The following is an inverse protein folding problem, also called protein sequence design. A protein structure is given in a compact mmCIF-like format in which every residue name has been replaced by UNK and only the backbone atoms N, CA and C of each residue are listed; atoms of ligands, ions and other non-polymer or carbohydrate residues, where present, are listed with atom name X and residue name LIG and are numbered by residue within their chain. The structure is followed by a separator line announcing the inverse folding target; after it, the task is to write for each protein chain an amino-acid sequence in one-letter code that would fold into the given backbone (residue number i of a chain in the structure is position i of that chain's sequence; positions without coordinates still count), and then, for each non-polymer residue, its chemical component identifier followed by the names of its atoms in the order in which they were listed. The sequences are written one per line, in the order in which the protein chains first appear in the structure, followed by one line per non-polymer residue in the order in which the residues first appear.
data_IF_867610279119
#
_entry.id   IF_867610279119
#
_cell.length_a   1.000
_cell.length_b   1.000
_cell.length_c   1.000
_cell.angle_alpha   90.00
_cell.angle_beta   90.00
_cell.angle_gamma   90.00
#
_symmetry.space_group_name_H-M   'P 1'
#
loop_
_entity.id
_entity.type
_entity.pdbx_description
1 polymer ?
#
# COMPACT_ATOMS: atom_id res chain seq x y z
N UNK A 1 32.69 69.91 -56.82
CA UNK A 1 31.23 68.68 -56.67
C UNK A 1 32.27 68.09 -55.63
N UNK A 2 31.44 68.14 -54.36
CA UNK A 2 31.38 67.00 -53.40
C UNK A 2 31.01 65.74 -53.46
N UNK A 3 31.62 64.46 -52.99
CA UNK A 3 31.43 63.29 -52.80
C UNK A 3 30.61 63.02 -52.07
N UNK A 4 29.65 62.13 -52.53
CA UNK A 4 28.58 61.66 -51.59
C UNK A 4 29.03 60.30 -50.55
N UNK A 5 28.47 60.63 -49.18
CA UNK A 5 28.54 59.63 -48.45
C UNK A 5 28.32 58.23 -48.78
N UNK A 6 29.03 57.51 -48.61
CA UNK A 6 28.60 55.51 -48.61
C UNK A 6 27.99 55.47 -47.28
N UNK A 7 26.94 54.86 -47.42
CA UNK A 7 25.66 54.48 -46.26
C UNK A 7 25.90 53.06 -45.87
N UNK A 8 26.84 52.45 -45.16
CA UNK A 8 27.26 50.95 -44.43
C UNK A 8 25.98 50.41 -43.82
N UNK A 9 25.22 49.71 -45.17
CA UNK A 9 24.07 48.93 -44.53
C UNK A 9 24.47 47.93 -43.60
N UNK A 10 24.82 48.16 -42.35
CA UNK A 10 24.56 47.00 -41.00
C UNK A 10 23.17 46.41 -41.36
N UNK A 11 23.08 45.33 -41.16
CA UNK A 11 21.80 44.14 -41.04
C UNK A 11 21.56 44.12 -39.71
N UNK A 12 20.01 44.67 -39.12
CA UNK A 12 19.87 44.04 -37.57
C UNK A 12 20.44 42.70 -37.11
N UNK A 13 20.79 42.64 -36.41
CA UNK A 13 21.11 41.35 -35.80
C UNK A 13 19.74 40.28 -35.40
N UNK A 14 19.21 39.37 -35.87
CA UNK A 14 17.91 39.19 -35.33
C UNK A 14 17.82 38.59 -34.06
N UNK A 15 17.52 39.05 -32.95
CA UNK A 15 17.37 38.86 -31.51
C UNK A 15 16.62 37.51 -31.22
N UNK A 16 17.22 36.57 -30.77
CA UNK A 16 16.78 35.36 -30.87
C UNK A 16 15.95 34.71 -29.35
N UNK A 17 14.76 34.71 -29.57
CA UNK A 17 13.75 34.81 -28.38
C UNK A 17 13.35 33.44 -27.47
N UNK A 18 14.41 33.56 -26.62
CA UNK A 18 14.66 32.70 -25.31
C UNK A 18 13.27 32.37 -24.98
N UNK A 19 12.28 32.60 -25.11
CA UNK A 19 10.82 31.93 -24.98
C UNK A 19 11.13 30.41 -25.94
N UNK A 20 11.49 30.42 -26.63
CA UNK A 20 11.48 28.85 -27.52
C UNK A 20 12.64 27.79 -26.89
N UNK A 21 13.41 28.31 -25.95
CA UNK A 21 14.29 27.94 -25.05
C UNK A 21 13.90 27.47 -24.15
N UNK A 22 13.04 28.23 -23.27
CA UNK A 22 12.12 27.78 -22.34
C UNK A 22 10.86 27.02 -22.44
N UNK A 23 10.27 26.88 -23.67
CA UNK A 23 9.49 25.77 -24.27
C UNK A 23 10.24 24.32 -24.41
N UNK A 24 10.83 24.89 -25.64
CA UNK A 24 12.10 23.62 -25.03
C UNK A 24 12.49 23.10 -23.92
N UNK A 25 12.83 23.47 -23.09
CA UNK A 25 13.19 22.87 -21.40
C UNK A 25 11.68 22.24 -20.67
N UNK A 26 10.91 22.83 -20.72
CA UNK A 26 9.53 22.37 -20.04
C UNK A 26 9.57 21.03 -20.78
N UNK A 27 9.42 21.14 -22.12
CA UNK A 27 9.41 19.53 -23.07
C UNK A 27 9.86 18.74 -22.42
N UNK A 28 11.13 18.82 -22.69
CA UNK A 28 12.24 18.01 -21.98
C UNK A 28 12.24 17.73 -21.10
N UNK A 29 11.20 18.54 -20.09
CA UNK A 29 11.39 18.08 -18.30
C UNK A 29 10.38 17.17 -18.47
N UNK A 30 9.05 17.42 -18.84
CA UNK A 30 8.11 16.87 -19.06
C UNK A 30 7.85 14.84 -19.74
N UNK A 31 9.09 15.26 -20.96
CA UNK A 31 9.82 13.87 -21.33
C UNK A 31 10.50 12.63 -20.52
N UNK A 32 11.55 13.95 -19.52
CA UNK A 32 12.30 13.06 -18.40
C UNK A 32 11.34 12.53 -17.44
N UNK A 33 9.69 13.46 -17.14
CA UNK A 33 8.93 13.38 -15.93
C UNK A 33 8.02 11.55 -16.49
N UNK A 34 8.17 12.01 -17.28
CA UNK A 34 7.44 10.11 -18.32
C UNK A 34 8.30 8.94 -18.58
N UNK A 35 9.43 9.45 -18.67
CA UNK A 35 9.88 8.64 -19.03
C UNK A 35 10.30 7.39 -17.43
N UNK A 36 10.94 8.29 -16.39
CA UNK A 36 11.12 8.18 -14.82
C UNK A 36 9.95 7.56 -13.93
N UNK A 37 8.70 8.43 -14.33
CA UNK A 37 7.53 7.80 -13.63
C UNK A 37 6.94 6.64 -14.65
N UNK A 38 6.90 6.58 -15.88
CA UNK A 38 6.16 5.23 -16.19
C UNK A 38 4.52 5.49 -16.77
N UNK A 39 3.80 7.03 -16.69
CA UNK A 39 3.35 7.57 -16.68
C UNK A 39 2.70 7.80 -18.01
N UNK A 40 3.30 6.83 -19.24
CA UNK A 40 2.91 7.48 -20.78
C UNK A 40 1.69 6.99 -21.23
N UNK A 41 0.87 7.79 -21.69
CA UNK A 41 -1.02 7.45 -22.77
C UNK A 41 -0.40 6.48 -22.90
N UNK A 42 0.12 6.39 -24.02
CA UNK A 42 0.58 5.03 -24.79
C UNK A 42 0.79 4.22 -24.24
N UNK A 43 0.96 2.89 -24.19
CA UNK A 43 1.59 1.68 -23.70
C UNK A 43 1.97 0.47 -24.16
N UNK A 44 1.23 0.67 -25.76
CA UNK A 44 1.68 -0.43 -26.52
C UNK A 44 1.65 0.46 -28.67
N UNK A 45 1.84 -0.15 -28.85
CA UNK A 45 1.32 -0.37 -30.58
C UNK A 45 1.34 -1.40 -31.22
N UNK A 46 -0.38 -1.84 -31.76
CA UNK A 46 -0.14 -2.86 -32.71
C UNK A 46 -0.22 -2.55 -33.93
N UNK A 47 1.09 -2.56 -34.91
CA UNK A 47 0.72 -1.99 -36.52
C UNK A 47 0.74 -0.53 -36.02
N UNK A 48 -0.15 0.27 -36.40
CA UNK A 48 -0.42 1.58 -36.76
C UNK A 48 -1.58 2.03 -35.42
N UNK A 49 -1.55 1.07 -34.86
CA UNK A 49 -3.39 1.37 -33.71
C UNK A 49 -2.46 1.77 -32.52
N UNK A 50 -2.23 2.87 -31.72
CA UNK A 50 -2.45 2.87 -30.50
C UNK A 50 -3.19 2.18 -29.06
N UNK A 51 -2.55 1.63 -28.12
CA UNK A 51 -3.15 0.87 -26.87
C UNK A 51 -2.88 1.92 -26.16
N UNK A 52 -4.17 2.35 -25.57
CA UNK A 52 -4.33 3.65 -24.80
C UNK A 52 -3.70 2.98 -23.35
N UNK A 53 -2.90 3.87 -22.23
CA UNK A 53 -3.13 3.08 -20.71
C UNK A 53 -4.68 3.39 -20.30
N UNK A 54 -5.12 4.86 -20.76
CA UNK A 54 -6.97 4.58 -20.06
C UNK A 54 -7.39 2.93 -20.02
N UNK A 55 -7.35 3.22 -21.57
CA UNK A 55 -8.09 1.23 -21.72
C UNK A 55 -7.54 0.40 -21.12
N UNK A 56 -6.37 0.17 -20.82
CA UNK A 56 -5.88 -0.80 -19.84
C UNK A 56 -6.35 -0.50 -18.35
N UNK A 57 -6.06 0.42 -17.85
CA UNK A 57 -6.59 0.70 -16.51
C UNK A 57 -7.88 0.41 -16.53
N UNK A 58 -9.36 0.71 -17.21
CA UNK A 58 -10.53 0.58 -17.18
C UNK A 58 -10.80 -0.44 -17.34
N UNK A 59 -9.72 -1.72 -18.24
CA UNK A 59 -9.70 -2.93 -17.99
C UNK A 59 -9.26 -4.07 -17.06
N UNK A 60 -8.19 -3.16 -16.44
CA UNK A 60 -7.85 -3.76 -14.98
C UNK A 60 -8.62 -3.60 -13.68
N UNK A 61 -9.47 -2.35 -13.70
CA UNK A 61 -10.37 -1.77 -13.04
C UNK A 61 -11.36 -2.63 -12.96
N UNK A 62 -11.97 -3.15 -14.12
CA UNK A 62 -13.21 -4.16 -14.05
C UNK A 62 -13.04 -5.62 -13.70
N UNK A 63 -11.60 -6.01 -14.05
CA UNK A 63 -11.35 -6.78 -13.22
C UNK A 63 -11.07 -7.45 -12.03
N UNK A 64 -10.12 -6.40 -11.23
CA UNK A 64 -10.29 -6.53 -9.94
C UNK A 64 -9.73 -4.90 -9.16
N UNK A 65 -10.32 -3.97 -9.82
CA UNK A 65 -10.35 -2.32 -9.23
C UNK A 65 -10.74 -2.13 -7.94
N UNK A 66 -12.75 -2.48 -8.00
CA UNK A 66 -13.49 -2.83 -7.22
C UNK A 66 -12.72 -3.24 -5.68
N UNK A 67 -12.06 -4.55 -5.74
CA UNK A 67 -11.43 -5.23 -4.36
C UNK A 67 -10.29 -4.64 -4.70
N UNK A 68 -9.85 -3.39 -4.96
CA UNK A 68 -8.59 -2.75 -4.50
C UNK A 68 -8.70 -1.70 -4.19
N UNK A 69 -9.98 -0.92 -4.68
CA UNK A 69 -10.88 0.29 -3.78
C UNK A 69 -11.65 0.05 -2.96
N UNK A 70 -11.44 -0.82 -2.21
CA UNK A 70 -12.57 -1.69 -0.83
C UNK A 70 -11.63 -1.76 -0.02
N UNK A 71 -10.06 -2.22 -0.63
CA UNK A 71 -9.13 -2.59 -0.05
C UNK A 71 -8.60 -1.18 1.25
N UNK A 72 -8.55 -0.35 -0.03
CA UNK A 72 -7.55 1.13 0.33
C UNK A 72 -8.77 2.14 1.13
N UNK A 73 -9.86 1.31 1.06
CA UNK A 73 -10.58 1.76 1.76
C UNK A 73 -10.73 2.04 2.82
N UNK A 74 -10.56 0.57 3.16
CA UNK A 74 -10.31 -0.23 4.61
C UNK A 74 -9.44 0.13 5.39
N UNK A 75 -7.72 0.20 4.67
CA UNK A 75 -6.45 0.86 5.37
C UNK A 75 -6.81 2.30 5.27
N UNK A 76 -7.79 3.02 5.14
CA UNK A 76 -7.92 4.42 5.44
C UNK A 76 -8.74 4.46 6.55
N UNK A 77 -9.71 3.64 6.17
CA UNK A 77 -10.85 3.52 7.99
C UNK A 77 -9.90 3.43 9.08
N UNK A 78 -9.29 2.13 8.85
CA UNK A 78 -8.49 1.76 10.07
C UNK A 78 -7.41 2.61 10.81
N UNK A 79 -6.94 3.08 9.88
CA UNK A 79 -5.43 3.84 9.61
C UNK A 79 -6.00 5.36 10.59
N UNK A 80 -7.41 5.71 10.29
CA UNK A 80 -7.79 6.93 10.50
C UNK A 80 -8.37 6.49 12.46
N UNK A 81 -9.08 5.58 12.45
CA UNK A 81 -9.33 4.98 13.74
C UNK A 81 -8.34 4.26 14.80
N UNK A 82 -7.36 3.96 14.37
CA UNK A 82 -5.81 3.92 14.92
C UNK A 82 -5.58 5.27 15.60
N UNK A 83 -5.50 6.40 14.83
CA UNK A 83 -4.88 7.35 15.29
C UNK A 83 -5.70 8.22 16.30
N UNK A 84 -7.10 8.49 16.06
CA UNK A 84 -8.32 8.98 16.62
C UNK A 84 -8.30 7.68 18.15
N UNK A 85 -7.65 6.45 18.65
CA UNK A 85 -7.39 6.08 19.49
C UNK A 85 -6.03 5.94 20.12
N UNK A 86 -5.22 7.25 19.61
CA UNK A 86 -3.86 7.05 19.75
C UNK A 86 -2.81 5.82 19.86
N UNK A 87 -3.10 5.18 19.06
CA UNK A 87 -2.48 3.75 18.73
C UNK A 87 -1.85 4.50 17.41
N UNK A 88 -0.56 4.54 18.28
CA UNK A 88 0.53 4.42 16.99
C UNK A 88 1.89 3.17 17.21
N UNK A 89 1.81 2.57 16.02
CA UNK A 89 2.95 1.64 16.19
C UNK A 89 4.42 2.16 15.79
N UNK A 90 5.70 2.00 16.68
CA UNK A 90 6.73 2.27 16.07
C UNK A 90 7.52 1.23 15.07
N UNK A 91 8.21 2.04 14.60
CA UNK A 91 9.03 1.73 13.45
C UNK A 91 9.79 0.45 14.14
N UNK A 92 10.63 0.04 14.96
CA UNK A 92 11.39 -0.51 16.02
C UNK A 92 9.88 -2.04 15.81
N UNK A 93 8.95 -1.58 16.25
CA UNK A 93 8.14 -2.57 16.34
C UNK A 93 7.33 -3.33 15.08
N UNK A 94 7.84 -2.80 14.26
CA UNK A 94 7.19 -3.00 12.75
C UNK A 94 8.70 -3.73 12.06
N UNK A 95 9.85 -3.30 12.13
CA UNK A 95 11.00 -3.76 11.93
C UNK A 95 11.16 -5.48 12.36
N UNK A 96 11.05 -5.79 13.76
CA UNK A 96 11.00 -6.44 14.79
C UNK A 96 10.28 -7.29 13.67
N UNK A 97 8.67 -7.25 13.75
CA UNK A 97 8.10 -8.57 13.34
C UNK A 97 8.28 -8.70 11.47
N UNK A 98 8.97 -7.91 10.74
CA UNK A 98 9.02 -7.82 9.54
C UNK A 98 10.38 -9.12 9.89
N UNK A 99 11.63 -8.85 10.55
CA UNK A 99 12.27 -9.59 10.46
C UNK A 99 12.11 -11.04 11.39
N UNK A 100 10.94 -11.22 11.89
CA UNK A 100 10.48 -12.43 12.49
C UNK A 100 9.76 -13.37 11.34
N UNK A 101 9.28 -12.59 10.37
CA UNK A 101 8.69 -12.69 9.30
C UNK A 101 9.97 -13.52 8.04
N UNK A 102 10.38 -12.67 7.87
CA UNK A 102 11.84 -12.75 7.65
C UNK A 102 12.59 -14.09 7.84
N UNK A 103 12.45 -14.46 8.99
CA UNK A 103 13.17 -16.17 9.62
C UNK A 103 12.09 -16.90 9.09
N UNK A 104 11.28 -17.09 9.52
CA UNK A 104 10.23 -17.85 8.85
C UNK A 104 9.72 -18.35 7.28
N UNK A 105 10.64 -16.87 6.37
CA UNK A 105 10.98 -17.77 4.88
C UNK A 105 12.59 -18.89 4.85
N UNK A 106 13.04 -18.76 5.74
CA UNK A 106 14.16 -19.95 5.51
C UNK A 106 15.48 -19.08 5.59
N UNK A 107 16.40 -19.81 5.54
CA UNK A 107 18.09 -19.19 5.42
C UNK A 107 17.97 -19.72 3.77
N UNK A 108 18.56 -18.31 3.44
CA UNK A 108 18.76 -18.08 2.26
C UNK A 108 17.86 -17.29 1.37
N UNK A 109 16.96 -16.86 1.66
CA UNK A 109 15.64 -16.37 0.96
C UNK A 109 15.74 -14.49 1.03
N UNK A 110 16.02 -13.82 0.01
CA UNK A 110 16.35 -12.71 0.24
C UNK A 110 14.81 -12.17 -0.12
N UNK A 111 14.14 -11.64 1.04
CA UNK A 111 13.21 -11.00 1.24
C UNK A 111 13.07 -9.48 0.44
N UNK A 112 13.78 -8.74 0.35
CA UNK A 112 13.57 -7.46 -1.10
C UNK A 112 13.31 -8.06 -2.22
N UNK A 113 14.15 -9.06 -2.31
CA UNK A 113 14.04 -9.66 -3.92
C UNK A 113 12.72 -10.40 -4.50
N UNK A 114 12.32 -11.04 -3.06
CA UNK A 114 10.89 -11.17 -2.86
C UNK A 114 10.04 -10.27 -3.47
N UNK A 115 10.34 -9.13 -2.53
CA UNK A 115 9.09 -8.03 -2.65
C UNK A 115 9.35 -7.15 -4.15
N UNK A 116 10.60 -7.08 -4.52
CA UNK A 116 10.52 -6.53 -5.85
C UNK A 116 10.16 -7.49 -7.17
N UNK A 117 9.92 -8.54 -6.66
CA UNK A 117 9.06 -9.98 -7.83
C UNK A 117 7.36 -9.57 -7.75
N UNK A 118 7.05 -9.18 -6.90
CA UNK A 118 5.70 -8.77 -6.53
C UNK A 118 5.48 -7.21 -6.46
N UNK A 119 6.61 -6.51 -7.14
CA UNK A 119 6.30 -5.10 -7.23
C UNK A 119 6.09 -4.53 -6.01
N UNK A 120 6.38 -4.79 -4.81
CA UNK A 120 6.36 -4.00 -2.99
C UNK A 120 7.73 -3.46 -3.00
N UNK A 121 7.87 -2.79 -2.20
CA UNK A 121 8.98 -2.03 -1.66
C UNK A 121 8.71 -2.34 -0.24
N UNK A 122 9.44 -2.52 0.26
CA UNK A 122 9.86 -2.84 2.14
C UNK A 122 9.12 -1.46 2.82
N UNK A 123 9.12 -0.01 2.18
CA UNK A 123 8.47 0.62 3.32
C UNK A 123 7.01 0.44 3.17
N UNK A 124 6.32 -0.32 1.85
CA UNK A 124 4.44 -0.69 2.01
C UNK A 124 4.58 -1.63 2.44
N UNK A 125 5.44 -2.46 2.72
CA UNK A 125 5.30 -3.63 3.64
C UNK A 125 5.06 -3.23 5.32
N UNK A 126 6.01 -2.29 5.69
CA UNK A 126 6.25 -1.80 6.89
C UNK A 126 4.94 -0.70 7.22
N UNK A 127 4.25 -0.46 6.11
CA UNK A 127 3.52 0.03 6.76
C UNK A 127 2.44 -0.44 6.74
N UNK A 128 2.33 -1.63 6.10
CA UNK A 128 0.70 -3.01 6.41
C UNK A 128 1.11 -3.61 7.82
N UNK A 129 2.44 -3.64 8.09
CA UNK A 129 2.56 -4.46 9.22
C UNK A 129 2.06 -3.36 10.56
N UNK A 130 2.33 -2.08 10.29
CA UNK A 130 1.92 -1.12 11.73
C UNK A 130 0.31 -1.10 11.65
N UNK A 131 -0.03 -1.80 10.53
CA UNK A 131 -1.69 -1.70 10.76
C UNK A 131 -2.04 -2.91 11.35
N UNK A 132 -1.32 -3.84 10.66
CA UNK A 132 -1.96 -4.88 11.30
C UNK A 132 -1.28 -5.38 12.97
N UNK A 133 -0.39 -4.72 13.55
CA UNK A 133 -0.13 -4.58 14.88
C UNK A 133 -0.99 -3.43 15.31
N UNK A 134 -1.39 -3.00 14.70
CA UNK A 134 -2.18 -1.54 15.49
C UNK A 134 -3.64 -2.37 15.66
N UNK A 135 -3.99 -2.64 14.94
CA UNK A 135 -5.24 -3.91 14.76
C UNK A 135 -5.76 -4.86 15.88
N UNK A 136 -4.44 -5.50 15.90
CA UNK A 136 -4.32 -6.09 16.56
C UNK A 136 -4.00 -5.97 18.50
N UNK A 137 -3.33 -4.97 18.50
CA UNK A 137 -3.22 -4.04 19.74
C UNK A 137 -4.72 -3.69 20.37
N UNK A 138 -5.80 -3.26 19.53
CA UNK A 138 -7.39 -2.81 19.72
C UNK A 138 -7.65 -4.06 20.58
N UNK A 139 -7.90 -5.07 19.17
CA UNK A 139 -8.64 -6.51 19.60
C UNK A 139 -8.30 -7.27 20.81
N UNK A 140 -6.82 -7.43 21.03
CA UNK A 140 -6.85 -8.11 22.08
C UNK A 140 -6.98 -7.24 23.32
N UNK A 141 -6.99 -6.02 22.98
CA UNK A 141 -7.79 -5.39 24.76
C UNK A 141 -9.25 -5.48 24.70
N UNK A 142 -9.69 -6.13 24.24
CA UNK A 142 -11.18 -6.21 23.94
C UNK A 142 -11.37 -8.00 23.84
N UNK A 143 -10.42 -8.70 23.76
CA UNK A 143 -10.53 -10.03 23.48
C UNK A 143 -10.02 -10.77 24.49
N UNK A 144 -10.82 -10.15 25.74
CA UNK A 144 -10.45 -11.23 27.19
C UNK A 144 -11.48 -13.14 27.18
N UNK A 145 -10.14 -14.02 27.54
CA UNK A 145 -10.99 -15.33 27.16
C UNK A 145 -10.83 -15.49 28.69
N UNK A 146 -11.93 -16.23 29.07
CA UNK A 146 -12.36 -16.92 30.08
C UNK A 146 -12.10 -18.17 30.34
N UNK A 147 -11.62 -18.41 31.75
CA UNK A 147 -11.34 -19.80 32.18
C UNK A 147 -12.09 -21.01 31.76
N UNK A 148 -13.43 -20.70 31.60
CA UNK A 148 -14.30 -21.53 31.50
C UNK A 148 -14.23 -21.84 29.78
N UNK A 149 -14.10 -20.52 28.69
CA UNK A 149 -13.80 -21.10 27.79
C UNK A 149 -12.74 -21.65 27.69
N UNK A 150 -11.46 -21.47 27.95
CA UNK A 150 -10.24 -22.54 28.15
C UNK A 150 -10.74 -23.78 28.39
N UNK A 151 -11.16 -24.16 29.62
CA UNK A 151 -11.30 -25.55 30.05
C UNK A 151 -12.53 -26.41 28.57
N UNK A 152 -13.52 -25.23 28.10
CA UNK A 152 -14.23 -26.46 27.35
C UNK A 152 -13.13 -26.33 25.62
N UNK A 153 -12.29 -25.61 25.88
CA UNK A 153 -11.92 -25.80 24.64
C UNK A 153 -10.60 -26.91 24.70
N UNK A 154 -9.74 -26.83 25.97
CA UNK A 154 -8.89 -28.50 26.06
C UNK A 154 -9.52 -29.70 26.49
N UNK A 155 -11.25 -29.27 26.45
CA UNK A 155 -12.53 -30.90 26.87
C UNK A 155 -12.50 -31.53 24.99
N UNK A 156 -12.81 -30.18 24.50
CA UNK A 156 -13.54 -30.21 23.34
C UNK A 156 -12.03 -30.66 22.14
N UNK A 157 -10.87 -29.99 22.24
CA UNK A 157 -9.59 -29.98 21.86
C UNK A 157 -8.89 -30.52 22.16
N UNK A 158 -8.56 -31.56 23.71
CA UNK A 158 -7.33 -31.53 23.82
C UNK A 158 -6.58 -32.91 23.60
N UNK A 159 -6.95 -33.16 22.68
CA UNK A 159 -5.85 -34.44 21.67
C UNK A 159 -4.68 -33.65 20.40
N UNK A 160 -5.64 -32.21 20.25
CA UNK A 160 -4.72 -31.42 19.14
C UNK A 160 -3.50 -30.41 20.26
N UNK A 161 -3.77 -30.67 21.55
CA UNK A 161 -3.30 -29.09 22.04
C UNK A 161 -1.68 -29.68 22.60
N UNK A 162 -0.61 -29.11 22.10
CA UNK A 162 0.83 -29.09 22.31
C UNK A 162 1.05 -29.13 23.45
N UNK A 163 1.62 -30.01 24.33
CA UNK A 163 2.28 -29.77 25.59
C UNK A 163 1.91 -31.15 26.53
N UNK A 164 3.27 -30.95 27.24
CA UNK A 164 3.13 -31.90 28.36
C UNK A 164 3.01 -32.20 29.46
N UNK A 165 2.70 -31.12 29.95
CA UNK A 165 1.40 -30.80 31.28
C UNK A 165 0.39 -30.63 31.04
N UNK A 166 -0.71 -30.47 31.88
CA UNK A 166 -1.86 -29.91 31.73
C UNK A 166 -1.96 -27.91 32.11
N UNK A 167 -0.96 -27.63 32.59
CA UNK A 167 -0.56 -26.30 32.49
C UNK A 167 -0.57 -25.67 31.04
N UNK A 168 0.85 -26.07 30.61
CA UNK A 168 1.30 -26.40 29.27
C UNK A 168 0.26 -26.37 28.15
N UNK A 169 -0.53 -27.51 28.23
CA UNK A 169 -1.93 -27.61 27.50
C UNK A 169 -3.06 -26.44 27.49
N UNK A 170 -3.32 -25.96 29.12
CA UNK A 170 -4.06 -24.78 29.40
C UNK A 170 -4.02 -23.19 28.33
N UNK A 171 -1.74 -23.35 28.48
CA UNK A 171 -1.49 -21.63 28.41
C UNK A 171 -1.88 -21.88 26.73
N UNK A 172 -1.51 -23.10 26.13
CA UNK A 172 -1.49 -23.21 24.78
C UNK A 172 -3.10 -23.17 23.96
N UNK A 173 -4.17 -23.53 24.66
CA UNK A 173 -5.77 -23.17 24.88
C UNK A 173 -5.88 -21.93 24.95
N UNK A 174 -5.76 -21.23 25.28
CA UNK A 174 -5.62 -20.23 26.19
C UNK A 174 -5.11 -19.07 24.85
N UNK A 175 -3.92 -19.45 24.43
CA UNK A 175 -3.34 -18.47 23.23
C UNK A 175 -3.83 -18.52 21.95
N UNK A 176 -4.37 -19.89 21.50
CA UNK A 176 -5.30 -20.06 20.26
C UNK A 176 -6.53 -19.72 20.14
N UNK A 177 -7.73 -19.71 21.49
CA UNK A 177 -8.65 -18.89 21.91
C UNK A 177 -8.46 -17.61 21.64
N UNK A 178 -7.64 -16.71 21.89
CA UNK A 178 -6.91 -15.60 22.30
C UNK A 178 -6.90 -15.20 20.70
N UNK A 179 -5.80 -15.93 20.10
CA UNK A 179 -5.83 -15.70 18.77
C UNK A 179 -7.12 -15.62 17.60
N UNK A 180 -7.97 -16.54 17.93
CA UNK A 180 -8.84 -16.83 17.11
C UNK A 180 -9.80 -15.81 17.47
N UNK A 181 -10.22 -15.26 18.96
CA UNK A 181 -10.89 -14.16 19.21
C UNK A 181 -10.59 -12.98 18.71
N UNK A 182 -8.98 -12.76 18.28
CA UNK A 182 -8.57 -11.56 17.95
C UNK A 182 -9.09 -11.45 16.20
N UNK A 183 -8.47 -12.62 15.88
CA UNK A 183 -9.03 -12.68 14.57
C UNK A 183 -10.63 -12.42 13.97
N UNK A 184 -10.95 -13.39 14.37
CA UNK A 184 -13.00 -12.88 14.33
C UNK A 184 -12.77 -11.19 14.64
N UNK A 185 -12.64 -10.83 16.00
CA UNK A 185 -13.01 -9.19 16.13
C UNK A 185 -12.07 -8.30 15.51
N UNK A 186 -11.44 -8.30 14.71
CA UNK A 186 -10.53 -7.86 13.76
C UNK A 186 -11.72 -7.88 12.84
N UNK A 187 -11.99 -9.08 11.96
CA UNK A 187 -13.22 -9.03 10.85
C UNK A 187 -14.34 -8.04 11.27
N UNK A 188 -15.51 -8.30 12.15
CA UNK A 188 -16.30 -7.85 12.94
C UNK A 188 -15.96 -6.31 13.18
N UNK A 189 -14.80 -5.23 14.06
CA UNK A 189 -14.38 -4.60 14.19
C UNK A 189 -14.15 -3.68 12.94
N UNK A 190 -13.41 -4.40 11.53
CA UNK A 190 -13.89 -3.94 10.56
C UNK A 190 -15.13 -3.33 10.05
N UNK A 191 -16.32 -4.21 10.21
CA UNK A 191 -17.17 -4.20 9.37
C UNK A 191 -17.95 -3.62 10.10
N UNK A 192 -17.92 -3.38 11.16
CA UNK A 192 -18.68 -1.90 12.58
C UNK A 192 -18.12 -0.86 11.61
N UNK A 193 -16.75 -0.89 11.17
CA UNK A 193 -16.07 0.37 10.75
C UNK A 193 -16.21 0.95 10.03
N UNK A 194 -16.73 -0.27 8.90
CA UNK A 194 -17.38 0.30 7.58
C UNK A 194 -18.47 0.68 7.67
N UNK A 195 -19.41 0.02 8.65
CA UNK A 195 -21.15 0.94 8.45
C UNK A 195 -21.43 1.96 9.31
N UNK A 196 -20.46 2.22 10.43
CA UNK A 196 -20.45 3.66 10.90
C UNK A 196 -19.75 4.61 10.45
N UNK A 197 -18.91 4.38 9.26
CA UNK A 197 -17.85 5.38 8.13
C UNK A 197 -18.73 5.23 7.49
N UNK A 198 -18.92 7.10 6.88
CA UNK A 198 -19.56 7.78 5.71
C UNK A 198 -18.31 7.44 4.47
N UNK A 199 -18.80 6.08 3.25
CA UNK A 199 -17.80 6.60 3.00
C UNK A 199 -18.40 6.44 0.92
N UNK A 200 -17.84 7.67 0.84
CA UNK A 200 -18.55 8.19 -0.81
C UNK A 200 -17.73 7.18 -1.70
N UNK A 201 -18.56 6.16 -3.02
CA UNK A 201 -17.93 6.03 -4.18
C UNK A 201 -18.38 6.77 -5.20
N UNK A 202 -17.50 7.15 -6.10
CA UNK A 202 -18.01 8.15 -7.37
C UNK A 202 -17.01 7.30 -8.30
N UNK A 203 -18.08 7.28 -9.25
CA UNK A 203 -17.36 6.27 -10.32
C UNK A 203 -17.86 5.00 -10.58
N UNK A 204 -18.08 4.14 -9.48
CA UNK A 204 -17.91 2.96 -9.34
C UNK A 204 -19.38 2.88 -9.13
N UNK A 205 -20.21 1.60 -10.04
CA UNK A 205 -21.34 1.31 -9.77
C UNK A 205 -20.81 -0.08 -8.74
N UNK A 206 -21.83 -0.01 -7.53
CA UNK A 206 -21.57 -1.33 -6.36
C UNK A 206 -22.11 -2.48 -7.48
#
# INVERSE_FOLDING_TARGET
MPESPVFEVTSPAKRKNKKYLWIAGVILLLGLWWYKTNTWPVVAMVGFTPVFRHQVNQALFKQGGKNVVEGIVTERLVKGELAKKGISVSDSQADAKIEEVKKSLGEGVDFDALLAEKGLTVDEVRSQVKIQLGLEQIIASQATVSAEEVDKYVKDNGAFLNGTTDAEKRASAEKMLADQKVQTGISTWIEELKTRSKVWYIGINQ
#
